data_IF_300565367257
#
_entry.id   IF_300565367257
#
_cell.length_a   1.000
_cell.length_b   1.000
_cell.length_c   1.000
_cell.angle_alpha   90.00
_cell.angle_beta   90.00
_cell.angle_gamma   90.00
#
_symmetry.space_group_name_H-M   'P 1'
#
loop_
_entity.id
_entity.type
_entity.pdbx_description
1 polymer ?
#
# COMPACT_ATOMS: atom_id res chain seq x y z
N UNK A 1 8.56 -24.02 0.30
CA UNK A 1 8.50 -23.96 1.53
C UNK A 1 10.54 -23.14 1.91
N UNK A 2 11.36 -24.08 0.95
CA UNK A 2 12.78 -23.20 1.41
C UNK A 2 12.86 -21.79 1.38
N UNK A 3 12.43 -21.38 0.30
CA UNK A 3 12.30 -19.84 0.38
C UNK A 3 11.47 -18.69 0.84
N UNK A 4 10.72 -19.18 2.13
CA UNK A 4 9.89 -18.63 3.09
C UNK A 4 10.89 -18.98 3.95
N UNK A 5 11.56 -19.96 4.41
CA UNK A 5 13.08 -20.11 5.34
C UNK A 5 13.80 -19.54 5.14
N UNK A 6 14.26 -18.98 3.87
CA UNK A 6 15.14 -17.77 4.18
C UNK A 6 15.10 -17.13 4.46
N UNK A 7 13.62 -16.28 3.58
CA UNK A 7 13.38 -14.67 3.99
C UNK A 7 12.78 -14.50 6.17
N UNK A 8 11.84 -15.68 6.14
CA UNK A 8 12.13 -15.64 7.62
C UNK A 8 13.16 -15.28 8.65
N UNK A 9 13.90 -16.31 8.26
CA UNK A 9 15.64 -16.25 8.44
C UNK A 9 16.33 -14.86 8.30
N UNK A 10 16.21 -14.63 7.30
CA UNK A 10 16.68 -13.09 6.37
C UNK A 10 16.24 -11.86 7.93
N UNK A 11 14.33 -11.90 8.06
CA UNK A 11 13.48 -10.77 8.68
C UNK A 11 14.55 -10.87 10.36
N UNK A 12 14.92 -11.83 10.89
CA UNK A 12 15.13 -12.40 12.17
C UNK A 12 16.48 -12.12 12.83
N UNK A 13 17.16 -11.88 11.50
CA UNK A 13 18.62 -11.23 11.56
C UNK A 13 19.21 -10.42 11.63
N UNK A 14 18.70 -9.23 10.90
CA UNK A 14 18.53 -7.91 10.24
C UNK A 14 17.47 -7.28 11.05
N UNK A 15 18.08 -6.01 11.03
CA UNK A 15 17.48 -4.44 12.11
C UNK A 15 16.51 -4.25 10.50
N UNK A 16 15.16 -4.28 10.71
CA UNK A 16 14.41 -3.66 9.86
C UNK A 16 13.30 -3.00 10.36
N UNK A 17 12.95 -1.51 9.28
CA UNK A 17 12.37 -0.86 9.63
C UNK A 17 10.92 -1.25 9.17
N UNK A 18 10.56 -1.48 7.88
CA UNK A 18 9.73 -1.52 7.70
C UNK A 18 9.63 -2.48 6.48
N UNK A 19 8.86 -3.74 6.50
CA UNK A 19 8.44 -4.69 4.84
C UNK A 19 7.40 -4.16 4.09
N UNK A 20 7.90 -4.25 2.96
CA UNK A 20 7.12 -4.05 1.62
C UNK A 20 6.73 -5.37 1.05
N UNK A 21 5.61 -5.43 0.88
CA UNK A 21 5.34 -6.92 -0.11
C UNK A 21 4.45 -6.05 -1.18
N UNK A 22 5.61 -6.29 -2.06
CA UNK A 22 4.96 -5.93 -3.90
C UNK A 22 4.31 -7.39 -4.29
N UNK A 23 2.80 -7.61 -4.55
CA UNK A 23 2.75 -9.15 -4.72
C UNK A 23 2.32 -8.76 -6.09
N UNK A 24 2.89 -9.07 -7.34
CA UNK A 24 2.75 -9.54 -8.68
C UNK A 24 1.82 -10.47 -8.77
N UNK A 25 0.88 -11.26 -8.05
CA UNK A 25 0.16 -12.94 -8.36
C UNK A 25 1.08 -13.72 -9.17
N UNK A 26 2.61 -13.68 -9.17
CA UNK A 26 3.09 -14.69 -10.15
C UNK A 26 3.37 -15.81 -8.97
N UNK A 27 2.69 -16.19 -8.43
CA UNK A 27 2.91 -17.19 -7.02
C UNK A 27 4.18 -17.45 -6.16
N UNK A 28 5.29 -16.10 -6.07
CA UNK A 28 5.99 -16.06 -5.32
C UNK A 28 5.91 -16.13 -3.72
N UNK A 29 4.58 -14.87 -3.33
CA UNK A 29 4.10 -14.82 -2.28
C UNK A 29 2.87 -15.38 -1.95
N UNK A 30 2.80 -16.98 -1.46
CA UNK A 30 2.05 -17.03 -1.06
C UNK A 30 0.97 -16.70 -0.39
N UNK A 31 -0.05 -17.09 0.36
CA UNK A 31 -1.00 -16.66 1.46
C UNK A 31 -0.23 -17.08 2.67
N UNK A 32 0.12 -18.24 3.35
CA UNK A 32 0.92 -18.98 3.91
C UNK A 32 2.02 -17.61 4.62
N UNK A 33 2.87 -17.48 2.98
CA UNK A 33 4.11 -16.68 3.23
C UNK A 33 3.78 -15.57 3.77
N UNK A 34 2.99 -14.71 2.88
CA UNK A 34 2.18 -13.28 3.35
C UNK A 34 1.83 -13.28 5.05
N UNK A 35 1.11 -14.66 5.27
CA UNK A 35 0.79 -14.29 6.88
C UNK A 35 1.88 -14.80 7.65
N UNK A 36 2.65 -15.15 7.40
CA UNK A 36 4.11 -15.50 8.27
C UNK A 36 4.50 -13.74 8.44
N UNK A 37 4.98 -13.35 7.78
CA UNK A 37 5.67 -11.85 7.39
C UNK A 37 4.70 -10.98 8.19
N UNK A 38 3.83 -11.05 7.95
CA UNK A 38 2.70 -10.19 8.63
C UNK A 38 2.53 -10.88 10.05
N UNK A 39 2.62 -11.90 10.69
CA UNK A 39 2.86 -12.17 11.93
C UNK A 39 4.18 -11.88 12.48
N UNK A 40 5.02 -11.95 11.98
CA UNK A 40 6.25 -11.53 12.24
C UNK A 40 5.94 -9.73 12.63
N UNK A 41 5.85 -9.04 11.81
CA UNK A 41 5.37 -7.34 12.15
C UNK A 41 4.76 -7.42 12.83
N UNK A 42 3.52 -7.99 13.20
CA UNK A 42 2.37 -7.48 14.17
C UNK A 42 3.65 -8.06 15.61
N UNK A 43 4.43 -9.03 15.76
CA UNK A 43 5.02 -9.30 17.00
C UNK A 43 5.82 -8.12 17.33
N UNK A 44 6.91 -8.07 15.92
CA UNK A 44 7.72 -6.87 16.41
C UNK A 44 7.71 -5.66 16.29
N UNK A 45 6.73 -5.19 16.07
CA UNK A 45 6.31 -3.77 15.73
C UNK A 45 6.59 -3.09 14.94
N UNK A 46 7.33 -3.89 13.59
CA UNK A 46 7.34 -3.33 12.48
C UNK A 46 5.97 -3.75 11.36
N UNK A 47 6.46 -2.36 11.01
CA UNK A 47 5.02 -2.24 9.71
C UNK A 47 5.29 -3.17 8.31
N UNK A 48 3.97 -3.93 8.02
CA UNK A 48 4.10 -4.85 6.81
C UNK A 48 3.00 -4.07 5.97
N UNK A 49 3.33 -3.39 4.76
CA UNK A 49 3.14 -2.64 3.40
C UNK A 49 2.67 -3.24 2.86
N UNK A 50 1.64 -3.88 2.02
CA UNK A 50 1.09 -4.94 1.06
C UNK A 50 0.65 -3.72 -0.38
N UNK A 51 1.38 -3.63 -1.10
CA UNK A 51 0.51 -3.41 -3.00
C UNK A 51 0.21 -4.36 -3.49
N UNK A 52 -1.31 -4.84 -3.53
CA UNK A 52 -2.02 -5.73 -3.97
C UNK A 52 -2.24 -5.75 -5.72
N UNK A 53 -2.08 -7.39 -5.88
CA UNK A 53 -2.70 -7.18 -7.20
C UNK A 53 -3.96 -8.38 -7.30
N UNK A 54 -4.00 -9.19 -6.34
CA UNK A 54 -4.56 -10.33 -6.07
C UNK A 54 -6.22 -10.03 -5.34
N UNK A 55 -7.17 -10.82 -5.51
CA UNK A 55 -8.26 -10.51 -4.77
C UNK A 55 -8.81 -11.41 -3.68
N UNK A 56 -7.73 -11.76 -2.87
CA UNK A 56 -7.66 -13.05 -1.85
C UNK A 56 -7.69 -11.61 -0.31
N UNK A 57 -8.39 -11.68 -0.03
CA UNK A 57 -9.15 -11.08 1.48
C UNK A 57 -8.02 -11.98 2.79
N UNK A 58 -7.68 -13.50 2.86
CA UNK A 58 -7.62 -13.84 3.56
C UNK A 58 -6.02 -13.67 3.49
N UNK A 59 -5.30 -13.41 2.44
CA UNK A 59 -3.75 -13.16 2.12
C UNK A 59 -3.27 -12.10 2.76
N UNK A 60 -4.08 -10.77 2.76
CA UNK A 60 -3.72 -9.74 2.88
C UNK A 60 -4.30 -9.23 4.48
N UNK A 61 -5.07 -9.95 5.27
CA UNK A 61 -5.50 -10.07 6.50
C UNK A 61 -4.55 -9.77 7.49
N UNK A 62 -3.97 -8.49 8.43
CA UNK A 62 -4.03 -7.94 9.36
C UNK A 62 -2.51 -7.33 9.02
N UNK A 63 -2.15 -6.98 7.84
CA UNK A 63 -0.86 -5.88 7.42
C UNK A 63 -1.28 -4.53 7.88
N UNK A 64 -0.10 -4.06 8.38
CA UNK A 64 -0.22 -2.38 8.89
C UNK A 64 -0.55 -1.35 7.69
N UNK A 65 -0.72 -1.61 6.55
CA UNK A 65 -1.32 -0.83 4.96
C UNK A 65 -1.23 -1.78 4.05
N UNK A 66 -2.64 -1.53 3.62
CA UNK A 66 -2.82 -2.50 2.28
C UNK A 66 -3.14 -1.38 1.14
N UNK A 67 -2.77 -1.47 0.13
CA UNK A 67 -2.07 -0.46 -0.74
C UNK A 67 -3.05 -0.93 -2.02
N UNK A 68 -3.85 -0.53 -3.01
CA UNK A 68 -4.21 -0.84 -3.98
C UNK A 68 -4.63 0.17 -5.26
N UNK A 69 -4.95 -0.32 -6.12
CA UNK A 69 -5.34 0.90 -7.41
C UNK A 69 -7.05 0.67 -7.28
N UNK A 70 -7.88 1.39 -7.62
CA UNK A 70 -9.22 1.33 -8.06
C UNK A 70 -9.91 0.04 -8.69
N UNK A 71 -9.21 -0.74 -9.46
CA UNK A 71 -9.13 -1.94 -10.30
C UNK A 71 -9.15 -3.42 -8.87
N UNK A 72 -8.33 -3.28 -8.52
CA UNK A 72 -7.30 -4.21 -7.45
C UNK A 72 -8.34 -3.65 -6.00
N UNK A 73 -8.58 -2.71 -5.64
CA UNK A 73 -9.31 -2.33 -4.58
C UNK A 73 -11.32 -3.08 -4.63
N UNK A 74 -11.39 -2.41 -6.31
CA UNK A 74 -12.92 -3.14 -6.42
C UNK A 74 -13.07 -4.89 -6.45
N UNK A 75 -12.33 -5.42 -6.64
CA UNK A 75 -12.24 -6.90 -6.64
C UNK A 75 -12.26 -7.30 -5.38
N UNK A 76 -11.62 -6.73 -4.42
CA UNK A 76 -11.65 -6.99 -3.21
C UNK A 76 -12.95 -6.42 -2.43
N UNK A 77 -13.74 -5.77 -3.10
CA UNK A 77 -15.54 -5.79 -2.62
C UNK A 77 -15.89 -6.41 -2.90
N UNK A 78 -15.84 -6.58 -4.40
CA UNK A 78 -16.70 -7.75 -4.99
C UNK A 78 -16.74 -8.93 -4.29
N UNK A 79 -15.51 -9.45 -3.28
CA UNK A 79 -15.80 -10.39 -2.38
C UNK A 79 -16.97 -9.99 -1.59
N UNK A 80 -17.42 -9.27 -1.15
CA UNK A 80 -17.71 -8.31 -0.06
C UNK A 80 -19.28 -8.27 -0.24
N UNK A 81 -19.79 -8.68 -2.08
CA UNK A 81 -20.59 -8.03 -2.41
C UNK A 81 -21.24 -6.59 -2.15
N UNK A 82 -20.04 -5.46 -2.75
CA UNK A 82 -19.79 -4.36 -2.51
C UNK A 82 -20.00 -3.86 -3.80
N UNK A 83 -20.86 -3.56 -4.64
CA UNK A 83 -21.11 -2.79 -6.31
C UNK A 83 -20.15 -2.05 -6.60
N UNK A 84 -20.21 -1.09 -5.37
CA UNK A 84 -19.91 0.41 -5.85
C UNK A 84 -18.91 0.58 -4.71
N UNK A 85 -17.38 1.71 -5.13
CA UNK A 85 -16.91 2.16 -4.38
C UNK A 85 -17.34 3.28 -3.61
N UNK A 86 -17.58 3.53 -2.44
CA UNK A 86 -17.87 4.22 -1.11
C UNK A 86 -17.14 4.36 -0.35
N UNK A 87 -16.70 5.62 0.49
CA UNK A 87 -16.30 5.57 1.52
C UNK A 87 -16.68 4.84 2.68
N UNK A 88 -18.21 4.81 2.99
CA UNK A 88 -18.51 3.28 3.70
C UNK A 88 -18.10 1.96 3.33
N UNK A 89 -17.96 1.28 2.19
CA UNK A 89 -17.41 0.16 1.66
C UNK A 89 -15.85 0.36 1.09
N UNK A 90 -15.06 1.24 1.61
CA UNK A 90 -13.92 1.35 2.00
C UNK A 90 -13.53 1.29 3.21
N UNK A 91 -13.98 1.53 4.13
CA UNK A 91 -14.06 1.64 5.56
C UNK A 91 -14.39 0.02 6.25
N UNK A 92 -15.46 -0.40 5.22
CA UNK A 92 -16.37 -1.64 5.68
C UNK A 92 -14.73 -3.03 5.00
N UNK A 93 -14.46 -2.42 3.95
CA UNK A 93 -12.58 -3.30 3.67
C UNK A 93 -12.01 -3.41 4.10
N UNK A 94 -11.27 -2.32 4.90
CA UNK A 94 -10.49 -1.89 5.86
C UNK A 94 -10.48 -2.78 7.04
N UNK A 95 -11.74 -2.70 7.67
CA UNK A 95 -12.54 -3.74 8.69
C UNK A 95 -12.49 -4.76 8.68
N UNK A 96 -12.72 -5.46 7.20
CA UNK A 96 -12.70 -6.99 6.90
C UNK A 96 -11.51 -7.23 6.91
N UNK A 97 -10.64 -7.08 6.45
CA UNK A 97 -9.09 -7.41 6.45
C UNK A 97 -8.17 -7.00 7.75
N UNK A 98 -8.91 -6.43 8.27
CA UNK A 98 -8.10 -6.19 9.98
C UNK A 98 -6.86 -5.28 9.87
N UNK A 99 -7.22 -4.64 8.62
CA UNK A 99 -5.28 -3.59 8.82
C UNK A 99 -5.61 -2.43 9.23
N UNK A 100 -4.88 -1.52 9.72
CA UNK A 100 -4.97 -0.25 10.65
C UNK A 100 -5.31 0.24 9.25
N UNK A 101 -4.71 0.79 8.01
CA UNK A 101 -4.76 1.69 7.08
C UNK A 101 -4.81 0.78 5.38
N UNK A 102 -5.79 1.46 4.73
CA UNK A 102 -6.02 1.05 3.46
C UNK A 102 -6.32 2.60 2.51
N UNK A 103 -5.11 1.94 1.56
CA UNK A 103 -4.87 3.30 0.64
C UNK A 103 -5.12 2.58 -1.25
N UNK A 104 -6.37 3.69 -1.35
CA UNK A 104 -6.40 3.85 -2.70
C UNK A 104 -5.83 4.52 -3.69
N UNK A 105 -5.13 4.26 -4.39
CA UNK A 105 -4.87 5.06 -5.91
C UNK A 105 -5.78 5.17 -6.82
N UNK A 106 -6.16 6.53 -7.30
CA UNK A 106 -7.35 6.81 -7.98
C UNK A 106 -6.71 7.10 -9.46
N UNK A 107 -5.57 7.21 -9.83
CA UNK A 107 -5.02 7.91 -11.43
C UNK A 107 -4.92 8.96 -10.79
N UNK A 108 -5.45 9.93 -12.08
CA UNK A 108 -5.71 11.19 -12.17
C UNK A 108 -6.21 12.06 -10.85
N UNK A 109 -7.30 11.58 -9.98
CA UNK A 109 -8.24 11.35 -9.18
C UNK A 109 -6.99 11.54 -7.41
N UNK A 110 -6.00 11.17 -7.53
CA UNK A 110 -5.01 11.16 -6.47
C UNK A 110 -5.71 9.84 -5.79
N UNK A 111 -5.43 10.50 -4.54
CA UNK A 111 -5.18 9.00 -3.39
C UNK A 111 -6.70 9.28 -2.53
N UNK A 112 -7.28 8.08 -2.23
CA UNK A 112 -7.81 7.77 -1.15
C UNK A 112 -7.71 6.88 0.00
N UNK A 113 -7.84 7.23 1.12
CA UNK A 113 -7.23 6.49 2.01
C UNK A 113 -8.33 6.63 3.12
N UNK A 114 -8.60 4.95 4.52
CA UNK A 114 -9.01 4.70 5.23
C UNK A 114 -8.10 4.44 6.34
N UNK A 115 -8.16 5.57 7.49
CA UNK A 115 -6.82 5.82 8.58
C UNK A 115 -7.17 4.69 10.11
N UNK A 116 -6.82 4.21 10.73
CA UNK A 116 -6.21 3.24 11.57
C UNK A 116 -8.31 4.02 12.81
N UNK A 117 -8.12 4.97 12.65
CA UNK A 117 -9.47 5.64 13.53
C UNK A 117 -10.78 5.50 12.33
N UNK A 118 -10.74 5.26 11.21
CA UNK A 118 -11.52 4.62 10.14
C UNK A 118 -11.93 5.81 9.47
N UNK A 119 -11.06 7.20 9.58
CA UNK A 119 -11.74 7.89 8.89
C UNK A 119 -11.20 8.28 7.55
N UNK A 120 -11.58 9.46 6.44
CA UNK A 120 -11.68 9.22 5.08
C UNK A 120 -10.60 10.48 4.86
N UNK A 121 -9.39 10.38 4.26
CA UNK A 121 -8.57 10.95 3.58
C UNK A 121 -8.34 11.09 2.07
N UNK A 122 -8.64 12.23 1.18
CA UNK A 122 -8.35 12.18 0.49
C UNK A 122 -7.53 13.27 -0.33
N UNK A 123 -6.39 13.31 -0.92
CA UNK A 123 -5.94 13.75 -1.50
C UNK A 123 -5.45 14.04 -3.15
N UNK A 124 -6.17 15.47 -3.69
CA UNK A 124 -6.14 15.03 -5.20
C UNK A 124 -5.30 15.72 -5.93
N UNK A 125 -4.84 14.93 -7.08
CA UNK A 125 -3.45 15.11 -8.10
C UNK A 125 -3.99 16.64 -8.29
N UNK A 126 -2.82 17.39 -8.54
CA UNK A 126 -2.69 18.87 -9.51
C UNK A 126 -2.73 18.18 -10.83
N UNK A 127 -3.86 19.24 -12.05
CA UNK A 127 -3.58 18.84 -12.98
C UNK A 127 -2.22 19.30 -13.72
N UNK A 128 -1.34 17.92 -14.07
CA UNK A 128 -0.67 18.22 -14.83
C UNK A 128 -0.62 17.57 -16.36
N UNK A 129 0.44 17.45 -17.19
CA UNK A 129 0.63 16.88 -18.47
C UNK A 129 1.07 15.08 -18.12
N UNK A 130 0.22 14.57 -18.15
CA UNK A 130 0.53 13.17 -18.10
C UNK A 130 1.57 12.65 -18.90
N UNK A 131 2.56 11.89 -18.53
CA UNK A 131 3.51 11.41 -20.03
C UNK A 131 3.32 9.85 -19.93
N UNK A 132 3.58 9.38 -18.59
CA UNK A 132 3.94 8.18 -18.27
C UNK A 132 3.41 7.13 -16.91
N UNK A 133 2.55 6.81 -16.89
CA UNK A 133 1.72 6.47 -15.87
C UNK A 133 2.62 5.33 -15.15
N UNK A 134 3.35 4.28 -15.66
CA UNK A 134 4.21 3.61 -15.45
C UNK A 134 4.98 3.61 -14.23
N UNK A 135 5.10 2.86 -13.35
CA UNK A 135 5.33 3.03 -11.66
C UNK A 135 4.69 4.03 -11.01
N UNK A 136 4.36 4.65 -10.74
CA UNK A 136 3.33 6.09 -9.99
C UNK A 136 2.74 4.98 -8.60
N UNK A 137 2.43 4.24 -8.96
CA UNK A 137 2.24 3.20 -8.24
C UNK A 137 3.27 2.34 -6.46
N UNK A 138 3.99 2.46 -7.62
CA UNK A 138 5.33 1.61 -6.96
C UNK A 138 6.17 3.11 -6.25
N UNK A 139 6.16 4.45 -6.91
CA UNK A 139 6.42 5.01 -6.16
C UNK A 139 5.76 5.78 -4.92
N UNK A 140 4.38 5.50 -4.81
CA UNK A 140 3.87 6.05 -3.53
C UNK A 140 3.63 4.65 -2.96
N UNK A 141 3.89 3.45 -2.92
CA UNK A 141 4.48 2.26 -1.82
C UNK A 141 5.77 2.73 -1.22
N UNK A 142 6.75 3.33 -2.47
CA UNK A 142 7.95 3.63 -1.65
C UNK A 142 8.30 4.81 -0.83
N UNK A 143 7.34 5.73 -1.03
CA UNK A 143 7.47 6.80 -0.10
C UNK A 143 6.53 6.68 0.98
N UNK A 144 5.25 5.60 1.45
CA UNK A 144 4.73 5.77 2.16
C UNK A 144 5.72 4.53 2.95
N UNK A 145 6.31 3.63 2.68
CA UNK A 145 6.94 2.91 3.13
C UNK A 145 8.52 3.70 3.90
N UNK A 146 9.20 4.61 2.96
CA UNK A 146 10.11 5.54 3.88
C UNK A 146 9.61 6.74 4.64
N UNK A 147 8.90 6.99 4.69
CA UNK A 147 7.78 7.70 5.59
C UNK A 147 7.34 7.37 6.70
N UNK A 148 6.96 6.37 6.69
CA UNK A 148 6.02 5.98 7.63
C UNK A 148 7.22 5.43 8.78
N UNK A 149 8.59 4.97 8.66
CA UNK A 149 9.67 5.01 9.46
C UNK A 149 9.67 6.29 10.63
N UNK A 150 9.13 7.14 10.16
CA UNK A 150 9.30 8.58 10.96
C UNK A 150 7.80 8.75 11.91
N UNK A 151 8.08 8.33 13.29
CA UNK A 151 6.52 8.22 14.51
C UNK A 151 5.78 9.37 14.07
N UNK A 152 6.57 10.64 13.99
CA UNK A 152 6.08 11.95 14.41
C UNK A 152 5.39 12.50 13.18
N UNK A 153 5.28 11.62 11.88
CA UNK A 153 4.62 12.16 11.14
C UNK A 153 3.35 11.61 10.92
N UNK A 154 1.86 12.49 10.75
CA UNK A 154 0.87 11.93 10.68
C UNK A 154 0.64 11.44 9.17
N UNK A 155 -0.03 10.42 9.30
CA UNK A 155 -1.05 9.48 8.23
C UNK A 155 -0.92 10.48 6.30
N UNK A 156 -1.97 11.27 7.12
CA UNK A 156 -2.50 12.50 6.20
C UNK A 156 -0.96 12.97 5.20
N UNK A 157 -0.19 13.60 6.38
CA UNK A 157 1.08 14.10 5.38
C UNK A 157 2.30 12.87 4.88
N UNK A 158 1.76 11.92 4.99
CA UNK A 158 2.37 10.75 4.29
C UNK A 158 1.94 11.07 2.93
N UNK A 159 0.74 10.35 3.09
CA UNK A 159 -0.18 10.87 1.79
C UNK A 159 -0.20 12.06 0.65
N UNK A 160 0.00 12.92 1.32
CA UNK A 160 0.33 14.24 1.12
C UNK A 160 1.60 13.77 0.06
N UNK A 161 3.07 13.73 0.63
CA UNK A 161 4.21 13.62 0.19
C UNK A 161 4.20 12.41 -1.31
N UNK A 162 3.29 11.23 -0.85
CA UNK A 162 3.13 10.07 -1.73
C UNK A 162 2.53 10.47 -3.00
N UNK A 163 1.57 11.09 -2.71
CA UNK A 163 0.35 11.83 -4.18
C UNK A 163 1.18 12.45 -4.90
N UNK A 164 1.89 13.68 -3.89
CA UNK A 164 2.92 14.47 -4.75
C UNK A 164 4.40 13.92 -5.20
N UNK A 165 4.83 12.92 -5.04
CA UNK A 165 5.59 12.24 -5.48
C UNK A 165 4.97 11.64 -6.80
N UNK A 166 3.88 10.76 -6.78
CA UNK A 166 3.18 10.05 -7.82
C UNK A 166 2.56 11.37 -8.90
N UNK A 167 2.46 12.65 -8.60
CA UNK A 167 2.48 13.53 -9.83
C UNK A 167 3.38 14.15 -10.31
N UNK A 168 4.76 14.03 -9.64
CA UNK A 168 6.06 14.00 -10.18
C UNK A 168 6.30 13.20 -11.18
N UNK A 169 6.70 12.09 -10.91
CA UNK A 169 6.70 10.93 -11.86
C UNK A 169 5.65 10.88 -12.91
N UNK A 170 4.17 11.11 -12.96
CA UNK A 170 3.64 11.49 -14.01
C UNK A 170 3.81 12.00 -14.99
N UNK A 171 4.48 13.28 -15.15
CA UNK A 171 5.00 14.21 -15.50
C UNK A 171 6.62 14.20 -16.09
N UNK A 172 7.08 12.66 -15.73
CA UNK A 172 8.05 12.42 -16.56
C UNK A 172 8.32 11.22 -17.59
N UNK A 173 9.11 10.99 -18.14
CA UNK A 173 8.84 10.11 -19.43
C UNK A 173 9.71 8.26 -18.85
N UNK A 174 9.01 7.47 -18.78
CA UNK A 174 9.83 6.20 -18.54
C UNK A 174 9.44 5.96 -16.86
N UNK A 175 10.38 5.07 -16.45
CA UNK A 175 11.06 4.88 -15.10
C UNK A 175 11.41 5.75 -14.65
N UNK A 176 11.31 7.11 -14.36
CA UNK A 176 12.33 8.42 -13.69
C UNK A 176 12.07 8.00 -11.92
N UNK A 177 13.03 8.18 -11.20
CA UNK A 177 13.15 8.42 -10.08
C UNK A 177 12.37 9.38 -9.91
N UNK A 178 11.92 9.59 -8.31
CA UNK A 178 11.64 10.94 -7.82
C UNK A 178 12.17 11.29 -6.49
N UNK A 179 13.27 12.05 -6.53
CA UNK A 179 14.28 12.21 -5.16
C UNK A 179 13.20 13.06 -3.94
N UNK A 180 13.19 13.23 -2.54
CA UNK A 180 13.23 13.64 -1.91
C UNK A 180 12.86 14.65 -1.44
N UNK A 181 13.91 15.64 -1.76
CA UNK A 181 14.03 17.22 -2.11
C UNK A 181 13.29 17.97 -3.35
N UNK A 182 12.65 16.93 -4.27
CA UNK A 182 11.67 17.39 -5.13
C UNK A 182 10.16 17.88 -4.40
N UNK A 183 10.10 16.81 -3.61
CA UNK A 183 9.02 16.81 -3.29
C UNK A 183 8.63 17.16 -1.35
#
# INVERSE_FOLDING_TARGET
DEDRHKIMNYLTRNQICNIVISDYNKGVITTQMCQDIIRYGQRNGINVIIDIKENDLKKYKGATIVKGNKKEIHKLLDKLSQIWISDSSLQKLRSVLNTERLIMTCGEEGIIAVDEKNNIIKHSCQKHLVFDVTGAGDIVTAYISYLSKYKDMSFDRILYFANKAANIKVGRFGNSIVELDEV
#
